data_IF_273962027467
#
_entry.id   IF_273962027467
#
_cell.length_a   1.000
_cell.length_b   1.000
_cell.length_c   1.000
_cell.angle_alpha   90.00
_cell.angle_beta   90.00
_cell.angle_gamma   90.00
#
_symmetry.space_group_name_H-M   'P 1'
#
loop_
_entity.id
_entity.type
_entity.pdbx_description
1 polymer ?
#
# COMPACT_ATOMS: atom_id res chain seq x y z
N UNK A 1 11.45 66.38 0.59
CA UNK A 1 11.54 65.12 -0.07
C UNK A 1 11.68 63.63 0.59
N UNK A 2 10.74 63.23 1.58
CA UNK A 2 11.34 62.17 2.24
C UNK A 2 10.82 61.01 1.19
N UNK A 3 11.85 59.73 0.96
CA UNK A 3 11.88 58.87 -0.02
C UNK A 3 11.31 57.65 0.78
N UNK A 4 10.12 57.02 1.00
CA UNK A 4 9.94 55.65 1.59
C UNK A 4 10.06 55.03 0.69
N UNK A 5 11.54 53.72 1.27
CA UNK A 5 11.69 52.69 0.68
C UNK A 5 11.44 51.54 1.01
N UNK A 6 10.07 51.12 0.47
CA UNK A 6 8.92 49.96 0.77
C UNK A 6 10.17 48.12 0.51
N UNK A 7 10.73 48.03 1.21
CA UNK A 7 11.44 46.85 1.29
C UNK A 7 10.29 45.63 1.61
N UNK A 8 10.05 45.26 0.06
CA UNK A 8 9.08 44.15 -0.16
C UNK A 8 9.95 43.00 0.21
N UNK A 9 9.72 42.72 1.59
CA UNK A 9 10.32 40.91 2.15
C UNK A 9 9.00 39.88 1.18
N UNK A 10 9.68 39.63 0.12
CA UNK A 10 8.63 38.13 -0.42
C UNK A 10 9.48 36.63 0.65
N UNK A 11 8.50 36.75 1.44
CA UNK A 11 8.28 35.85 2.23
C UNK A 11 8.02 34.25 1.05
N UNK A 12 9.27 33.66 0.80
CA UNK A 12 9.18 32.46 0.28
C UNK A 12 8.91 31.28 0.80
N UNK A 13 7.58 31.06 0.99
CA UNK A 13 7.42 30.08 1.86
C UNK A 13 7.70 29.19 0.76
N UNK A 14 8.60 28.15 1.72
CA UNK A 14 9.40 26.79 1.27
C UNK A 14 8.07 25.93 1.95
N UNK A 15 7.49 25.23 0.27
CA UNK A 15 6.27 24.16 0.85
C UNK A 15 7.25 23.32 1.77
N UNK A 16 7.23 23.17 2.69
CA UNK A 16 8.05 22.02 3.60
C UNK A 16 7.26 20.59 3.43
N UNK A 17 8.66 19.93 2.53
CA UNK A 17 8.17 19.02 1.94
C UNK A 17 8.07 17.90 3.05
N UNK A 18 6.71 17.30 2.99
CA UNK A 18 6.80 16.60 4.01
C UNK A 18 7.50 15.23 4.32
N UNK A 19 8.13 14.85 5.89
CA UNK A 19 8.92 13.59 5.79
C UNK A 19 8.57 12.24 5.42
N UNK A 20 9.11 11.64 4.91
CA UNK A 20 8.71 10.71 4.01
C UNK A 20 8.24 9.71 5.29
N UNK A 21 6.90 8.83 4.94
CA UNK A 21 6.95 8.04 6.23
C UNK A 21 7.61 6.87 6.13
N UNK A 22 9.01 6.11 5.70
CA UNK A 22 9.21 5.28 5.12
C UNK A 22 10.54 5.28 4.77
N UNK A 23 11.59 4.62 4.89
CA UNK A 23 12.75 4.74 4.34
C UNK A 23 13.22 3.20 4.07
N UNK A 24 14.50 3.06 3.11
CA UNK A 24 14.95 1.67 2.23
C UNK A 24 15.55 0.96 3.86
N UNK A 25 14.94 -0.48 3.70
CA UNK A 25 15.10 -1.27 4.77
C UNK A 25 13.86 -1.37 5.65
N UNK A 26 12.83 -1.06 5.46
CA UNK A 26 11.60 -1.08 5.81
C UNK A 26 11.25 -2.26 5.68
N UNK A 27 10.78 -3.44 6.74
CA UNK A 27 10.22 -4.78 6.11
C UNK A 27 9.22 -4.94 7.62
N UNK A 28 8.10 -5.67 6.77
CA UNK A 28 7.26 -5.63 7.85
C UNK A 28 6.66 -7.58 7.47
N UNK A 29 6.12 -8.02 8.68
CA UNK A 29 5.77 -9.51 8.65
C UNK A 29 4.22 -9.46 9.12
N UNK A 30 3.26 -9.71 8.19
CA UNK A 30 1.65 -10.27 8.81
C UNK A 30 1.68 -11.62 8.91
N UNK A 31 0.89 -11.92 10.27
CA UNK A 31 0.44 -13.16 10.48
C UNK A 31 -1.00 -13.34 10.05
N UNK A 32 -1.74 -13.95 9.04
CA UNK A 32 -2.77 -14.21 8.45
C UNK A 32 -3.71 -15.38 8.75
N UNK A 33 -4.68 -14.83 9.70
CA UNK A 33 -5.59 -15.98 10.06
C UNK A 33 -7.04 -16.11 10.24
N UNK A 34 -7.79 -16.85 10.53
CA UNK A 34 -9.08 -16.99 10.17
C UNK A 34 -9.25 -17.88 11.72
N UNK A 35 -10.05 -17.01 12.38
CA UNK A 35 -10.29 -17.50 14.23
C UNK A 35 -8.95 -17.18 14.57
N UNK A 36 -9.17 -18.90 15.33
CA UNK A 36 -7.91 -18.73 16.10
C UNK A 36 -6.22 -19.92 15.07
N UNK A 37 -6.81 -20.32 13.88
CA UNK A 37 -6.16 -20.74 12.94
C UNK A 37 -4.88 -20.38 12.00
N UNK A 38 -3.79 -19.98 12.16
CA UNK A 38 -2.59 -19.67 11.20
C UNK A 38 -3.10 -20.09 10.23
N UNK A 39 -3.19 -19.38 8.61
CA UNK A 39 -3.24 -19.86 7.51
C UNK A 39 -1.60 -19.83 6.89
N UNK A 40 -1.80 -18.46 6.59
CA UNK A 40 -0.48 -18.11 6.27
C UNK A 40 0.38 -16.94 6.55
N UNK A 41 1.65 -16.51 6.07
CA UNK A 41 2.24 -15.50 6.89
C UNK A 41 2.27 -14.33 5.22
N UNK A 42 2.62 -13.22 5.35
CA UNK A 42 2.61 -12.31 3.98
C UNK A 42 4.02 -11.33 4.93
N UNK A 43 5.19 -10.65 4.21
CA UNK A 43 6.07 -10.18 4.05
C UNK A 43 6.30 -8.46 2.90
N UNK A 44 6.71 -7.83 3.27
CA UNK A 44 6.57 -6.67 2.42
C UNK A 44 8.09 -5.79 2.92
N UNK A 45 8.75 -5.61 2.26
CA UNK A 45 10.52 -5.30 2.20
C UNK A 45 10.36 -4.21 1.14
N UNK A 46 11.22 -2.68 1.55
CA UNK A 46 11.58 -1.86 1.06
C UNK A 46 12.82 -1.91 0.67
N UNK A 47 13.38 -1.81 -0.82
CA UNK A 47 14.79 -1.53 -1.21
C UNK A 47 15.45 -0.82 -2.06
N UNK A 48 16.32 -0.34 -1.96
CA UNK A 48 17.01 0.28 -3.08
C UNK A 48 17.43 -0.13 -4.29
N UNK A 49 16.91 0.39 -5.54
CA UNK A 49 17.18 -0.50 -6.60
C UNK A 49 17.32 0.74 -7.87
N UNK A 50 17.78 0.33 -9.16
CA UNK A 50 17.93 1.29 -10.32
C UNK A 50 17.18 0.35 -11.18
N UNK A 51 16.60 1.30 -11.79
CA UNK A 51 15.36 0.85 -13.11
C UNK A 51 15.92 1.83 -14.09
N UNK A 52 16.53 1.35 -15.30
CA UNK A 52 16.98 2.09 -16.26
C UNK A 52 17.45 3.27 -16.75
N UNK A 53 18.33 2.87 -15.49
CA UNK A 53 19.37 4.46 -14.81
C UNK A 53 18.56 5.38 -13.62
N UNK A 54 17.47 5.00 -13.24
CA UNK A 54 16.95 5.88 -12.84
C UNK A 54 17.42 4.64 -10.80
N UNK A 55 17.38 6.09 -10.26
CA UNK A 55 16.70 5.77 -8.35
C UNK A 55 15.69 5.23 -7.84
N UNK A 56 15.76 3.78 -7.47
CA UNK A 56 13.83 3.54 -7.52
C UNK A 56 13.89 3.07 -5.83
N UNK A 57 12.54 2.98 -5.57
CA UNK A 57 12.12 2.13 -4.03
C UNK A 57 12.07 0.66 -5.21
N UNK A 58 12.60 -0.05 -4.67
CA UNK A 58 11.71 -1.76 -5.21
C UNK A 58 11.31 -2.33 -4.38
N UNK A 59 9.68 -2.42 -4.18
CA UNK A 59 9.28 -2.79 -2.97
C UNK A 59 8.69 -4.43 -3.10
N UNK A 60 9.17 -5.54 -1.72
CA UNK A 60 8.83 -6.78 -2.58
C UNK A 60 7.98 -7.42 -1.52
N UNK A 61 6.83 -7.48 -1.58
CA UNK A 61 5.84 -8.57 -1.28
C UNK A 61 5.56 -10.05 -1.50
N UNK A 62 5.64 -10.35 -0.48
CA UNK A 62 5.71 -12.03 -0.30
C UNK A 62 3.81 -12.41 0.62
N UNK A 63 3.49 -13.69 -0.39
CA UNK A 63 2.53 -14.52 0.88
C UNK A 63 2.55 -15.80 0.64
N UNK A 64 2.98 -16.55 1.50
CA UNK A 64 2.75 -18.13 1.83
C UNK A 64 2.29 -18.60 2.40
N UNK A 65 1.37 -20.16 2.28
CA UNK A 65 0.78 -20.56 3.81
C UNK A 65 1.92 -21.79 3.54
N UNK A 66 1.53 -21.73 5.51
CA UNK A 66 2.27 -22.87 6.08
C UNK A 66 1.74 -23.82 7.16
N UNK A 67 2.65 -24.70 7.27
CA UNK A 67 1.73 -25.95 8.00
C UNK A 67 0.46 -26.60 7.14
N UNK A 68 -0.37 -26.96 7.80
CA UNK A 68 -1.65 -27.54 7.94
C UNK A 68 -2.13 -27.08 6.93
N UNK A 69 -2.19 -25.45 7.05
CA UNK A 69 -3.38 -24.78 5.90
C UNK A 69 -2.43 -25.13 4.58
N UNK A 70 -1.41 -25.20 4.15
CA UNK A 70 -0.91 -25.69 2.45
C UNK A 70 -1.55 -26.56 2.31
N UNK A 71 -2.03 -27.67 3.21
CA UNK A 71 -2.64 -29.12 2.59
C UNK A 71 -3.86 -28.77 1.82
N UNK A 72 -5.19 -27.68 2.21
CA UNK A 72 -6.53 -26.99 2.00
C UNK A 72 -6.38 -26.51 0.98
N UNK A 73 -5.41 -25.31 1.00
CA UNK A 73 -4.78 -24.44 -0.04
C UNK A 73 -3.76 -23.67 0.30
N UNK A 74 -2.80 -23.87 -0.94
CA UNK A 74 -1.73 -23.12 -1.37
C UNK A 74 -1.37 -22.90 -1.66
N UNK A 75 -1.25 -21.10 -0.92
CA UNK A 75 -0.63 -19.80 -1.79
C UNK A 75 0.77 -19.65 -1.87
N UNK A 76 1.16 -18.71 -2.61
CA UNK A 76 2.54 -18.88 -3.01
C UNK A 76 2.52 -17.19 -4.09
N UNK A 77 2.98 -16.54 -3.59
CA UNK A 77 2.34 -15.16 -3.76
C UNK A 77 3.82 -14.01 -3.90
N UNK A 78 3.90 -13.40 -5.22
CA UNK A 78 5.04 -12.53 -5.39
C UNK A 78 4.37 -11.26 -6.01
N UNK A 79 4.47 -9.92 -5.45
CA UNK A 79 3.96 -8.56 -6.02
C UNK A 79 5.60 -7.96 -5.56
N UNK A 80 6.11 -7.21 -6.81
CA UNK A 80 6.95 -6.25 -6.80
C UNK A 80 6.15 -5.02 -7.36
N UNK A 81 7.04 -3.96 -6.75
CA UNK A 81 6.83 -2.47 -7.73
C UNK A 81 7.73 -1.47 -7.19
N UNK A 82 8.19 -1.26 -8.81
CA UNK A 82 9.51 -0.60 -8.50
C UNK A 82 9.37 1.09 -8.63
N UNK A 83 9.14 2.13 -7.88
CA UNK A 83 8.80 3.73 -8.27
C UNK A 83 9.64 4.79 -7.54
N UNK A 84 9.56 5.20 -8.60
CA UNK A 84 10.00 6.90 -7.97
C UNK A 84 10.13 7.48 -6.97
N UNK A 85 11.52 7.19 -6.05
CA UNK A 85 12.09 8.01 -4.94
C UNK A 85 10.82 9.21 -4.35
N UNK A 86 11.09 10.04 -5.38
CA UNK A 86 10.73 11.35 -4.52
C UNK A 86 9.01 11.66 -5.41
N UNK A 87 8.66 11.63 -6.57
CA UNK A 87 7.15 11.36 -7.13
C UNK A 87 6.00 9.99 -6.66
N UNK A 88 6.97 8.89 -6.02
CA UNK A 88 6.01 7.70 -6.04
C UNK A 88 5.18 6.91 -7.00
N UNK A 89 5.61 7.67 -8.38
CA UNK A 89 5.02 6.75 -9.35
C UNK A 89 5.83 5.59 -9.53
N UNK A 90 5.04 4.20 -10.34
CA UNK A 90 5.72 3.44 -10.76
C UNK A 90 5.95 3.19 -11.54
N UNK A 91 7.21 3.07 -12.14
CA UNK A 91 7.77 2.47 -13.47
C UNK A 91 7.65 0.98 -13.98
N UNK A 92 7.29 0.37 -12.82
CA UNK A 92 7.59 -1.44 -13.42
C UNK A 92 6.62 -2.12 -11.84
N UNK A 93 5.12 -2.88 -12.20
CA UNK A 93 5.11 -3.84 -11.63
C UNK A 93 4.69 -5.26 -11.89
N UNK A 94 4.70 -6.43 -10.60
CA UNK A 94 4.84 -7.62 -10.99
C UNK A 94 4.21 -8.51 -10.13
N UNK A 95 3.51 -8.98 -10.43
CA UNK A 95 2.86 -10.02 -10.14
C UNK A 95 2.71 -11.33 -10.68
N UNK A 96 3.00 -12.17 -9.57
CA UNK A 96 3.24 -13.64 -10.05
C UNK A 96 2.75 -14.45 -8.63
N UNK A 97 1.75 -15.30 -8.94
CA UNK A 97 0.83 -16.14 -7.79
C UNK A 97 0.62 -17.01 -8.24
N UNK A 98 0.27 -17.96 -7.28
CA UNK A 98 -0.06 -19.55 -7.01
C UNK A 98 -1.05 -19.24 -5.73
N UNK A 99 -2.62 -19.29 -5.79
CA UNK A 99 -3.22 -19.49 -5.23
C UNK A 99 -4.29 -20.89 -5.58
N UNK A 100 -4.03 -21.40 -4.64
CA UNK A 100 -4.44 -23.09 -5.18
C UNK A 100 -5.12 -23.40 -6.68
N UNK A 101 -3.86 -23.15 -7.16
CA UNK A 101 -3.51 -23.57 -8.63
C UNK A 101 -4.19 -22.16 -9.55
N UNK A 102 -4.56 -21.40 -9.10
CA UNK A 102 -4.56 -20.26 -9.92
C UNK A 102 -4.11 -19.07 -9.85
N UNK A 103 -3.22 -19.13 -11.26
CA UNK A 103 -1.81 -18.86 -11.03
C UNK A 103 -2.18 -17.60 -12.07
N UNK A 104 -1.27 -16.70 -12.06
CA UNK A 104 -0.87 -15.76 -12.70
C UNK A 104 0.65 -14.98 -12.83
N UNK A 105 1.79 -14.79 -14.07
CA UNK A 105 2.34 -14.08 -14.44
C UNK A 105 2.33 -12.94 -15.37
N UNK A 106 2.32 -11.44 -14.79
CA UNK A 106 1.94 -10.30 -15.29
C UNK A 106 3.47 -9.19 -14.73
N UNK A 107 4.05 -8.29 -15.77
CA UNK A 107 4.68 -7.70 -15.44
C UNK A 107 4.04 -6.37 -16.43
N UNK A 108 4.19 -5.19 -15.73
CA UNK A 108 3.41 -3.88 -16.30
C UNK A 108 4.52 -2.66 -16.54
N UNK A 109 4.74 -1.95 -17.33
CA UNK A 109 5.58 -1.50 -17.37
C UNK A 109 4.83 0.39 -17.58
N UNK A 110 4.56 1.36 -17.01
CA UNK A 110 4.30 2.45 -17.23
C UNK A 110 5.08 3.83 -17.93
N UNK A 111 4.84 4.17 -19.26
CA UNK A 111 4.92 5.19 -19.52
C UNK A 111 4.21 6.31 -19.62
N UNK A 112 4.41 7.40 -18.60
CA UNK A 112 3.71 8.49 -18.47
C UNK A 112 3.57 9.67 -19.28
N UNK A 113 4.79 9.29 -20.05
CA UNK A 113 5.16 10.78 -21.20
C UNK A 113 3.97 10.27 -22.01
N UNK A 114 3.70 8.81 -22.73
CA UNK A 114 3.00 8.44 -23.25
C UNK A 114 1.55 8.01 -23.01
N UNK A 115 1.18 8.29 -21.55
CA UNK A 115 0.10 7.80 -20.72
C UNK A 115 -0.34 6.18 -21.41
N UNK A 116 0.53 5.50 -20.86
CA UNK A 116 -0.10 3.63 -21.61
C UNK A 116 1.28 2.70 -20.62
N UNK A 117 0.68 1.86 -20.17
CA UNK A 117 0.90 0.72 -19.40
C UNK A 117 0.69 -0.32 -20.39
N UNK A 118 2.35 -1.12 -20.49
CA UNK A 118 2.54 -2.08 -21.09
C UNK A 118 2.45 -3.43 -20.61
N UNK A 119 0.90 -4.26 -20.41
CA UNK A 119 1.09 -5.25 -20.03
C UNK A 119 1.27 -6.60 -20.39
N UNK A 120 2.81 -7.03 -19.95
CA UNK A 120 3.29 -8.50 -20.34
C UNK A 120 2.77 -9.44 -19.27
N UNK A 121 1.84 -10.21 -19.97
CA UNK A 121 1.20 -11.69 -19.37
C UNK A 121 2.21 -12.86 -19.98
N UNK A 122 3.25 -12.95 -19.08
CA UNK A 122 3.99 -14.09 -19.22
C UNK A 122 3.45 -15.78 -19.53
N UNK A 123 2.37 -16.05 -18.91
CA UNK A 123 1.68 -17.08 -18.43
C UNK A 123 0.72 -17.55 -20.10
N UNK A 124 0.46 -16.58 -20.70
CA UNK A 124 -0.54 -16.41 -22.13
C UNK A 124 0.25 -15.75 -23.14
N UNK A 125 1.91 -15.42 -22.69
CA UNK A 125 2.56 -14.95 -24.07
C UNK A 125 2.09 -14.06 -24.86
N UNK A 126 1.21 -13.14 -24.03
CA UNK A 126 0.82 -11.61 -24.81
C UNK A 126 1.17 -10.11 -24.00
N UNK A 127 1.24 -9.39 -24.74
CA UNK A 127 2.32 -8.25 -24.49
C UNK A 127 0.55 -6.77 -25.06
N UNK A 128 -0.10 -6.08 -24.55
CA UNK A 128 -0.50 -5.34 -24.77
C UNK A 128 -1.01 -3.92 -24.00
N UNK A 129 -0.77 -2.54 -24.59
CA UNK A 129 -0.33 -1.55 -24.37
C UNK A 129 -2.26 -1.20 -23.99
N UNK A 130 -2.48 -0.20 -22.95
CA UNK A 130 -3.49 0.16 -22.44
C UNK A 130 -2.94 1.34 -22.35
N UNK A 131 -4.34 2.28 -21.97
CA UNK A 131 -4.36 3.76 -21.55
C UNK A 131 -4.04 3.78 -20.05
N UNK A 132 -3.67 4.85 -19.19
CA UNK A 132 -3.75 5.36 -18.07
C UNK A 132 -4.16 6.18 -18.34
N UNK A 133 -4.52 6.46 -16.87
CA UNK A 133 -4.42 8.28 -16.12
C UNK A 133 -3.62 8.72 -15.84
N UNK A 134 -3.37 10.25 -15.03
CA UNK A 134 -2.14 10.92 -14.62
C UNK A 134 -2.17 10.15 -13.23
N UNK A 135 -0.82 9.94 -12.80
CA UNK A 135 -1.09 9.36 -11.24
C UNK A 135 -1.29 8.60 -10.94
N UNK A 136 -1.55 7.50 -11.53
CA UNK A 136 -1.76 6.09 -11.48
C UNK A 136 -1.08 5.73 -10.57
N UNK A 137 -1.07 3.91 -9.70
CA UNK A 137 -0.35 3.63 -8.94
C UNK A 137 -0.66 2.35 -9.03
N UNK A 138 -0.11 1.39 -9.09
CA UNK A 138 -0.06 -0.01 -8.46
C UNK A 138 -0.36 -0.19 -7.44
N UNK A 139 -1.17 -1.90 -6.91
CA UNK A 139 -1.29 -1.73 -5.83
C UNK A 139 -0.54 -2.09 -4.58
N UNK A 140 0.74 -1.50 -4.77
CA UNK A 140 2.19 -2.02 -4.33
C UNK A 140 2.13 -0.59 -3.62
N UNK A 141 2.44 0.46 -4.93
CA UNK A 141 2.96 1.45 -4.60
C UNK A 141 2.15 2.54 -4.29
N UNK A 142 0.43 2.39 -4.60
CA UNK A 142 -0.53 2.90 -3.76
C UNK A 142 -0.57 2.91 -2.22
N UNK A 143 0.10 1.74 -1.54
CA UNK A 143 0.08 1.60 -0.32
C UNK A 143 1.08 3.14 0.40
N UNK A 144 2.20 2.56 -0.41
CA UNK A 144 3.67 3.69 -0.14
C UNK A 144 3.22 5.05 0.04
N UNK A 145 2.22 5.61 -1.37
CA UNK A 145 2.28 7.08 -2.17
C UNK A 145 1.21 7.56 -0.70
N UNK A 146 0.25 6.82 0.00
CA UNK A 146 -1.00 7.13 0.54
C UNK A 146 -0.12 7.65 1.92
N UNK A 147 1.02 6.72 2.27
CA UNK A 147 1.55 7.17 3.88
C UNK A 147 2.57 8.27 3.29
N UNK A 148 2.98 8.90 2.78
CA UNK A 148 3.87 10.08 2.09
C UNK A 148 2.96 11.27 1.99
N UNK A 149 1.73 11.13 1.15
CA UNK A 149 0.87 12.23 0.10
C UNK A 149 -0.25 12.53 0.89
N UNK A 150 -0.83 12.45 1.97
CA UNK A 150 -1.97 12.31 2.66
C UNK A 150 -1.67 12.97 4.28
N UNK A 151 -2.14 13.93 4.51
CA UNK A 151 -2.39 14.25 5.68
C UNK A 151 -3.67 14.10 6.21
N UNK A 152 -3.48 13.23 7.65
CA UNK A 152 -4.11 12.52 8.28
C UNK A 152 -4.48 13.07 9.32
N UNK A 153 -4.21 14.64 10.01
CA UNK A 153 -3.67 14.77 11.40
C UNK A 153 -5.50 15.46 11.46
N UNK A 154 -6.18 15.96 10.77
CA UNK A 154 -7.33 16.84 10.83
C UNK A 154 -8.53 15.81 10.14
N UNK A 155 -7.98 14.89 9.69
CA UNK A 155 -9.50 14.43 8.88
C UNK A 155 -10.21 13.60 9.90
N UNK A 156 -11.52 13.77 9.28
CA UNK A 156 -13.12 13.86 9.56
C UNK A 156 -13.43 12.22 9.55
N UNK A 157 -14.14 11.70 10.65
CA UNK A 157 -15.04 10.56 10.02
C UNK A 157 -15.62 10.66 8.89
N UNK A 158 -15.59 10.27 7.93
CA UNK A 158 -16.40 9.88 6.71
C UNK A 158 -15.69 10.54 5.69
N UNK A 159 -14.91 11.15 5.82
CA UNK A 159 -13.86 11.84 4.91
C UNK A 159 -13.33 10.51 3.70
N UNK A 160 -13.34 10.94 2.55
CA UNK A 160 -12.89 9.74 1.37
C UNK A 160 -11.56 10.41 0.85
N UNK A 161 -10.26 9.70 0.90
CA UNK A 161 -9.60 9.69 0.06
C UNK A 161 -9.20 8.49 -1.49
N UNK A 162 -9.50 9.15 -2.39
CA UNK A 162 -9.27 8.86 -3.50
C UNK A 162 -7.99 8.69 -4.51
N UNK A 163 -7.62 7.79 -4.99
CA UNK A 163 -6.40 7.91 -5.81
C UNK A 163 -6.56 6.65 -7.07
N UNK A 164 -6.12 7.03 -7.92
CA UNK A 164 -5.95 6.74 -9.36
C UNK A 164 -5.30 5.40 -9.42
N UNK A 165 -6.01 4.07 -9.86
CA UNK A 165 -4.97 2.77 -9.62
C UNK A 165 -4.97 2.24 -11.14
N UNK A 166 -4.01 1.43 -11.78
CA UNK A 166 -3.90 0.77 -12.35
C UNK A 166 -4.07 -0.60 -12.58
N UNK A 167 -5.05 -1.47 -12.68
CA UNK A 167 -4.66 -3.04 -11.90
C UNK A 167 -5.51 -4.30 -13.05
N UNK A 168 -4.10 -4.96 -13.60
CA UNK A 168 -4.95 -5.98 -14.46
C UNK A 168 -4.48 -5.54 -15.79
N UNK A 169 -5.77 -4.97 -16.17
CA UNK A 169 -5.76 -4.31 -17.60
C UNK A 169 -6.33 -2.97 -17.38
N UNK A 170 -7.10 -2.23 -16.23
CA UNK A 170 -8.03 -0.92 -16.21
C UNK A 170 -7.45 -0.03 -15.62
N UNK A 171 -7.77 0.84 -15.81
CA UNK A 171 -7.97 2.02 -14.42
C UNK A 171 -9.22 1.89 -13.78
N UNK A 172 -8.92 1.92 -12.22
CA UNK A 172 -9.51 2.07 -11.67
C UNK A 172 -9.30 2.84 -10.20
N UNK A 173 -10.51 3.70 -9.64
CA UNK A 173 -10.41 4.82 -9.17
C UNK A 173 -10.77 3.66 -7.65
N UNK A 174 -9.68 3.94 -6.69
CA UNK A 174 -9.64 3.37 -5.31
C UNK A 174 -10.19 4.54 -4.30
N UNK A 175 -11.13 4.12 -3.23
CA UNK A 175 -11.65 4.64 -2.81
C UNK A 175 -11.18 4.35 -1.11
N UNK A 176 -10.46 4.96 -0.25
CA UNK A 176 -10.22 4.68 1.31
C UNK A 176 -11.01 5.50 2.24
N UNK A 177 -12.33 5.48 2.54
CA UNK A 177 -13.10 6.20 3.49
C UNK A 177 -12.34 5.70 5.24
N UNK A 178 -12.52 7.45 5.72
CA UNK A 178 -11.67 6.78 7.10
C UNK A 178 -12.99 6.32 8.05
N UNK A 179 -13.13 6.13 9.07
CA UNK A 179 -14.17 5.39 9.94
C UNK A 179 -13.50 5.80 11.13
N UNK A 180 -12.56 6.78 11.91
CA UNK A 180 -12.10 7.15 13.07
C UNK A 180 -11.35 6.82 13.55
N UNK A 181 -10.62 6.97 14.71
CA UNK A 181 -9.66 6.51 15.38
C UNK A 181 -9.77 5.71 16.62
N UNK A 182 -9.45 4.67 16.89
CA UNK A 182 -9.16 3.70 18.33
C UNK A 182 -7.93 2.91 18.37
N UNK A 183 -8.07 2.59 19.49
CA UNK A 183 -6.72 2.23 20.21
C UNK A 183 -7.00 0.35 19.82
N UNK A 184 -6.05 -0.11 19.56
CA UNK A 184 -5.87 -1.48 19.37
C UNK A 184 -5.03 -1.80 20.31
N UNK A 185 -5.19 -3.17 20.87
CA UNK A 185 -4.61 -4.46 21.43
C UNK A 185 -3.77 -4.96 20.34
N UNK A 186 -2.60 -5.66 20.52
CA UNK A 186 -1.77 -5.66 19.74
C UNK A 186 -0.15 -6.65 20.51
N UNK A 187 0.36 -7.54 19.92
CA UNK A 187 1.42 -8.13 20.29
C UNK A 187 2.36 -7.11 20.85
N UNK A 188 2.21 -6.19 20.53
CA UNK A 188 3.48 -4.80 21.09
C UNK A 188 2.75 -3.68 21.64
N UNK A 189 1.63 -4.01 22.46
CA UNK A 189 0.87 -3.30 23.52
C UNK A 189 -0.22 -2.53 22.86
N UNK A 190 -0.73 -1.25 23.65
CA UNK A 190 -1.96 -0.31 22.92
C UNK A 190 -1.37 0.45 21.85
N UNK A 191 -1.90 0.61 20.23
CA UNK A 191 -1.51 1.21 19.55
C UNK A 191 -2.62 1.98 19.03
N UNK A 192 -2.50 3.84 19.13
CA UNK A 192 -3.59 4.41 18.68
C UNK A 192 -3.40 4.11 17.32
N UNK A 193 -4.33 4.04 16.21
CA UNK A 193 -4.61 3.52 14.83
C UNK A 193 -5.60 4.32 14.25
N UNK A 194 -5.82 4.91 12.67
CA UNK A 194 -6.68 5.39 12.18
C UNK A 194 -7.10 4.26 11.42
N UNK A 195 -8.23 4.24 11.80
CA UNK A 195 -9.37 3.21 10.76
C UNK A 195 -9.92 3.57 9.67
N UNK A 196 -9.50 2.94 8.46
CA UNK A 196 -10.31 3.41 7.03
C UNK A 196 -11.43 1.95 6.58
N UNK A 197 -11.82 1.89 5.63
CA UNK A 197 -12.26 1.36 4.44
C UNK A 197 -12.41 1.57 3.55
N UNK A 198 -11.49 0.19 3.12
CA UNK A 198 -10.98 0.68 1.63
C UNK A 198 -12.26 -0.16 0.48
N UNK A 199 -12.72 0.60 -0.11
CA UNK A 199 -13.51 0.28 -1.43
C UNK A 199 -12.91 -0.11 -2.58
N UNK A 200 -12.48 -1.88 -2.94
CA UNK A 200 -12.16 -2.50 -3.87
C UNK A 200 -13.33 -2.79 -4.57
N UNK A 201 -12.81 -3.27 -5.63
CA UNK A 201 -13.56 -4.36 -6.51
C UNK A 201 -14.32 -5.30 -6.56
N UNK A 202 -15.23 -5.61 -6.18
CA UNK A 202 -16.10 -6.25 -6.28
C UNK A 202 -15.50 -7.94 -7.34
N UNK A 203 -15.37 -8.92 -6.78
CA UNK A 203 -14.93 -10.02 -7.63
C UNK A 203 -14.79 -11.18 -6.91
N UNK A 204 -14.04 -11.65 -7.19
CA UNK A 204 -13.33 -13.56 -6.63
C UNK A 204 -13.49 -13.67 -5.41
N UNK A 205 -12.80 -12.87 -4.68
CA UNK A 205 -12.69 -13.01 -3.20
C UNK A 205 -13.31 -12.12 -2.43
N UNK A 206 -13.93 -11.06 -2.75
CA UNK A 206 -14.92 -10.16 -2.28
C UNK A 206 -16.16 -10.20 -2.83
N UNK A 207 -17.10 -10.47 -2.27
CA UNK A 207 -18.51 -10.32 -2.87
C UNK A 207 -19.36 -8.91 -2.68
N UNK A 208 -18.77 -8.10 -2.13
CA UNK A 208 -18.97 -6.68 -1.50
C UNK A 208 -17.96 -5.58 -1.85
N UNK A 209 -17.84 -4.70 -2.10
CA UNK A 209 -16.84 -3.30 -1.88
C UNK A 209 -16.17 -3.19 -0.89
N UNK A 210 -17.12 -3.06 0.55
CA UNK A 210 -17.04 -2.52 1.61
C UNK A 210 -16.60 -3.81 2.51
N UNK A 211 -16.18 -5.06 2.06
CA UNK A 211 -15.54 -6.43 2.70
C UNK A 211 -14.54 -5.71 3.62
N UNK A 212 -13.75 -5.04 3.77
CA UNK A 212 -12.17 -4.82 4.16
C UNK A 212 -12.64 -3.76 5.13
N UNK A 213 -11.52 -3.92 6.12
CA UNK A 213 -11.14 -2.53 7.61
C UNK A 213 -10.00 -2.65 7.51
N UNK A 214 -9.02 -1.61 7.28
CA UNK A 214 -7.96 -1.35 8.09
C UNK A 214 -7.40 -0.80 8.64
N UNK A 215 -6.86 -0.73 9.48
CA UNK A 215 -6.38 -0.04 10.61
C UNK A 215 -4.60 0.21 9.96
N UNK A 216 -4.18 1.38 10.55
CA UNK A 216 -3.04 1.96 10.63
C UNK A 216 -2.74 2.56 11.75
N UNK A 217 -1.12 2.80 11.82
CA UNK A 217 -1.04 3.48 13.33
C UNK A 217 -0.76 4.67 12.80
N UNK A 218 -1.66 5.30 14.40
CA UNK A 218 -1.53 7.15 14.16
C UNK A 218 -0.30 7.74 14.26
N UNK A 219 0.58 7.52 13.16
CA UNK A 219 2.10 8.60 13.64
C UNK A 219 2.69 8.52 12.47
N UNK A 220 3.81 9.28 12.71
CA UNK A 220 4.48 9.34 11.40
C UNK A 220 4.71 8.30 10.29
N UNK A 221 4.72 7.02 10.87
CA UNK A 221 4.91 5.77 9.89
C UNK A 221 4.08 5.69 9.18
N UNK A 222 2.24 5.59 9.49
CA UNK A 222 1.26 5.01 9.35
C UNK A 222 1.40 3.84 8.69
N UNK A 223 2.36 2.68 9.42
CA UNK A 223 2.15 1.49 9.10
C UNK A 223 0.77 0.21 9.66
N UNK A 224 0.64 -0.62 8.55
CA UNK A 224 -0.35 -1.24 9.24
C UNK A 224 -0.68 -2.11 9.75
N UNK A 225 -1.12 -2.16 10.98
CA UNK A 225 -1.38 -2.79 12.09
C UNK A 225 -2.58 -4.03 11.76
N UNK A 226 -3.66 -3.96 10.99
CA UNK A 226 -4.43 -4.84 11.30
C UNK A 226 -5.40 -5.03 9.82
N UNK A 227 -4.99 -5.76 8.87
CA UNK A 227 -6.43 -5.66 7.89
C UNK A 227 -6.94 -6.91 7.88
N UNK A 228 -8.40 -6.70 8.03
CA UNK A 228 -9.73 -7.79 8.30
C UNK A 228 -10.57 -7.60 7.04
N UNK A 229 -10.75 -9.00 6.63
CA UNK A 229 -11.44 -9.03 5.32
C UNK A 229 -13.24 -9.52 6.03
N UNK A 230 -14.19 -9.37 5.72
CA UNK A 230 -15.51 -10.09 6.05
C UNK A 230 -15.81 -11.19 4.71
N UNK A 231 -15.67 -12.00 5.28
CA UNK A 231 -16.47 -13.76 4.66
C UNK A 231 -17.67 -13.81 4.71
N UNK A 232 -18.11 -14.43 4.20
CA UNK A 232 -19.85 -15.38 4.38
C UNK A 232 -19.43 -16.14 5.62
N UNK A 233 -18.75 -16.65 6.65
CA UNK A 233 -18.67 -17.17 7.60
C UNK A 233 -17.69 -16.57 8.23
N UNK A 234 -17.73 -15.70 9.50
CA UNK A 234 -16.38 -15.03 10.04
C UNK A 234 -15.92 -13.86 9.25
N UNK A 235 -14.08 -14.00 9.71
CA UNK A 235 -13.25 -12.56 8.81
C UNK A 235 -11.91 -13.47 8.56
N UNK A 236 -10.90 -13.17 7.04
CA UNK A 236 -9.30 -13.79 7.69
C UNK A 236 -8.95 -11.84 8.29
N UNK A 237 -8.25 -12.01 8.75
CA UNK A 237 -7.29 -11.62 9.84
C UNK A 237 -6.26 -11.43 9.26
N UNK A 238 -5.35 -10.13 8.53
CA UNK A 238 -3.91 -9.98 8.51
C UNK A 238 -3.29 -9.30 10.08
N UNK A 239 -2.63 -9.63 10.68
CA UNK A 239 -2.33 -8.56 11.36
C UNK A 239 -0.79 -8.66 11.85
N UNK A 240 -0.67 -7.31 12.35
CA UNK A 240 1.41 -7.56 11.51
C UNK A 240 1.94 -8.31 12.90
N UNK A 241 3.03 -8.81 12.70
CA UNK A 241 3.40 -9.84 13.57
C UNK A 241 5.06 -9.33 13.58
N UNK A 242 5.61 -8.75 12.91
CA UNK A 242 6.78 -8.18 12.91
C UNK A 242 7.14 -7.00 12.29
N UNK A 243 8.07 -5.80 12.63
CA UNK A 243 8.72 -5.45 11.65
C UNK A 243 10.40 -4.51 12.17
N UNK A 244 10.94 -4.04 11.21
CA UNK A 244 12.33 -3.19 11.52
C UNK A 244 12.38 -2.22 10.33
N UNK A 245 13.43 -1.52 10.66
CA UNK A 245 13.81 0.08 9.52
C UNK A 245 12.78 0.78 9.42
N UNK A 246 11.95 0.86 10.54
CA UNK A 246 10.87 2.39 10.83
C UNK A 246 11.99 3.50 10.75
N UNK A 247 11.30 4.40 9.86
CA UNK A 247 12.07 6.02 9.60
C UNK A 247 11.64 6.71 10.91
N UNK A 248 10.46 6.66 11.67
CA UNK A 248 10.30 7.10 12.80
C UNK A 248 9.60 6.01 13.81
N UNK A 249 9.80 6.90 15.15
CA UNK A 249 9.54 6.13 16.14
C UNK A 249 8.05 5.65 16.37
N UNK A 250 7.92 4.08 16.85
CA UNK A 250 6.62 3.24 16.55
C UNK A 250 5.52 3.87 17.93
N UNK A 251 4.53 4.62 17.69
CA UNK A 251 3.89 5.31 18.50
C UNK A 251 3.20 4.02 18.99
N UNK A 252 3.15 3.58 21.13
CA UNK A 252 2.64 2.42 21.71
C UNK A 252 2.15 3.48 22.76
N UNK A 253 1.29 2.73 23.32
CA UNK A 253 0.36 3.83 24.97
C UNK A 253 0.94 2.76 25.98
N UNK A 254 1.84 2.92 26.80
CA UNK A 254 2.34 2.57 28.11
C UNK A 254 1.33 2.37 29.08
N UNK A 255 0.63 1.47 29.99
CA UNK A 255 -0.26 1.45 30.92
C UNK A 255 0.39 1.51 32.20
#
# INVERSE_FOLDING_TARGET
>A
LLTIFCLLTCCFSQAQKQDAAFETGEWFKFRIHYGFINASYATLEVKDDYLNGKSVYHVVGKGKTTGFASIFFKVDDNYESYFDKDTGKPYKFIRKIDEGGHTKDIEIDFNYEKEKALVNNKKHKTKTEYDIEKNVQDMVSAFYYLRNNYDVTDIKEGEEIMLNMFFDKENFRFKLKFLGRETMRTKFGKVPCLKFRPYVQAGRVFKESESLTLWVSDDENKIPIRIKAKLLVGSLKADLDAFKGLKHPFKIIVD
#
